data_IF_249196534424
#
_entry.id   IF_249196534424
#
_cell.length_a   1.000
_cell.length_b   1.000
_cell.length_c   1.000
_cell.angle_alpha   90.00
_cell.angle_beta   90.00
_cell.angle_gamma   90.00
#
_symmetry.space_group_name_H-M   'P 1'
#
loop_
_entity.id
_entity.type
_entity.pdbx_description
1 polymer ?
#
# COMPACT_ATOMS: atom_id res chain seq x y z
N UNK A 1 21.42 22.03 3.30
CA UNK A 1 19.76 21.82 3.18
C UNK A 1 19.47 21.20 4.41
N UNK A 2 18.50 21.66 4.86
CA UNK A 2 17.58 20.94 5.52
C UNK A 2 16.12 20.18 4.49
N UNK A 3 16.41 18.58 4.09
CA UNK A 3 15.24 18.49 3.37
C UNK A 3 14.68 17.86 4.36
N UNK A 4 13.73 18.67 4.44
CA UNK A 4 12.06 18.14 4.92
C UNK A 4 11.48 16.99 4.32
N UNK A 5 11.89 16.15 5.23
CA UNK A 5 11.51 14.59 4.30
C UNK A 5 9.61 14.74 5.40
N UNK A 6 9.06 15.82 5.29
CA UNK A 6 7.56 15.32 6.22
C UNK A 6 6.63 14.81 5.44
N UNK A 7 6.65 14.55 3.83
CA UNK A 7 6.08 13.46 3.21
C UNK A 7 6.17 12.01 3.53
N UNK A 8 7.30 11.70 4.64
CA UNK A 8 7.35 10.03 4.38
C UNK A 8 8.23 10.34 6.08
N UNK A 9 7.10 9.47 6.86
CA UNK A 9 7.34 9.80 8.68
C UNK A 9 7.60 8.12 8.88
N UNK A 10 8.63 8.03 9.10
CA UNK A 10 8.89 7.07 9.91
C UNK A 10 8.49 6.60 11.04
N UNK A 11 7.77 5.56 11.71
CA UNK A 11 7.04 5.48 12.56
C UNK A 11 7.81 4.66 13.98
N UNK A 12 7.55 5.26 14.92
CA UNK A 12 8.15 4.21 15.89
C UNK A 12 7.29 3.13 16.49
N UNK A 13 7.28 2.16 15.07
CA UNK A 13 7.25 0.91 15.25
C UNK A 13 7.84 -0.09 14.10
N UNK A 14 8.24 -1.14 14.41
CA UNK A 14 9.25 -2.36 14.08
C UNK A 14 8.52 -3.86 14.22
N UNK A 15 8.78 -4.73 13.20
CA UNK A 15 8.16 -5.54 12.55
C UNK A 15 9.02 -6.45 12.64
N UNK A 16 9.27 -7.40 13.16
CA UNK A 16 10.07 -8.71 12.96
C UNK A 16 9.90 -8.97 10.97
N UNK A 17 10.80 -8.48 10.30
CA UNK A 17 11.03 -8.50 8.93
C UNK A 17 10.85 -10.54 8.36
N UNK A 18 11.36 -11.10 9.34
CA UNK A 18 11.60 -12.26 8.86
C UNK A 18 10.07 -13.57 9.44
N UNK A 19 9.70 -12.68 10.05
CA UNK A 19 8.23 -13.38 10.35
C UNK A 19 7.19 -12.88 8.87
N UNK A 20 7.48 -11.50 8.55
CA UNK A 20 6.60 -10.87 7.85
C UNK A 20 6.65 -11.76 6.30
N UNK A 21 7.92 -11.87 5.95
CA UNK A 21 8.57 -12.92 4.94
C UNK A 21 7.85 -14.14 4.93
N UNK A 22 7.58 -14.93 5.82
CA UNK A 22 7.10 -15.96 6.42
C UNK A 22 5.64 -16.03 5.86
N UNK A 23 4.76 -15.23 6.88
CA UNK A 23 3.74 -14.81 6.63
C UNK A 23 3.07 -14.15 5.20
N UNK A 24 4.42 -13.80 4.52
CA UNK A 24 3.71 -13.23 3.25
C UNK A 24 3.87 -14.84 2.09
N UNK A 25 4.95 -15.67 2.62
CA UNK A 25 4.81 -16.97 1.76
C UNK A 25 3.70 -17.90 2.30
N UNK A 26 3.19 -17.39 3.10
CA UNK A 26 1.88 -18.36 3.83
C UNK A 26 0.49 -17.85 2.98
N UNK A 27 0.69 -16.44 3.05
CA UNK A 27 -0.72 -15.81 2.08
C UNK A 27 -0.53 -16.21 0.65
N UNK A 28 0.33 -16.52 -0.07
CA UNK A 28 0.34 -16.60 -1.34
C UNK A 28 -0.12 -17.96 -2.07
N UNK A 29 0.18 -19.02 -0.91
CA UNK A 29 -0.04 -20.14 -0.69
C UNK A 29 -1.99 -20.07 -1.06
N UNK A 30 -2.67 -19.05 0.18
CA UNK A 30 -4.05 -19.42 -0.35
C UNK A 30 -4.72 -18.79 -1.23
N UNK A 31 -4.07 -17.08 -1.33
CA UNK A 31 -4.79 -16.20 -2.44
C UNK A 31 -3.62 -16.01 -3.50
N UNK A 32 -4.50 -15.74 -4.54
CA UNK A 32 -3.23 -15.61 -5.96
C UNK A 32 -3.47 -13.56 -5.72
N UNK A 33 -2.64 -13.24 -5.89
CA UNK A 33 -2.74 -11.36 -6.52
C UNK A 33 -4.10 -11.65 -7.45
N UNK A 34 -5.01 -10.10 -7.15
CA UNK A 34 -5.70 -9.44 -8.12
C UNK A 34 -4.92 -8.83 -8.84
N UNK A 35 -4.97 -8.80 -10.12
CA UNK A 35 -4.34 -8.18 -11.02
C UNK A 35 -5.38 -7.42 -12.00
N UNK A 36 -4.88 -6.39 -12.35
CA UNK A 36 -6.12 -5.73 -13.62
C UNK A 36 -5.86 -6.46 -15.05
N UNK A 37 -6.44 -6.90 -15.64
CA UNK A 37 -6.36 -7.48 -16.94
C UNK A 37 -5.47 -6.41 -18.16
N UNK A 38 -5.77 -5.44 -17.75
CA UNK A 38 -4.74 -4.54 -18.73
C UNK A 38 -3.42 -4.23 -18.14
N UNK A 39 -3.12 -4.38 -17.15
CA UNK A 39 -2.19 -3.87 -16.46
C UNK A 39 -1.29 -5.19 -15.77
N UNK A 40 -0.26 -5.80 -16.32
CA UNK A 40 0.06 -7.25 -15.43
C UNK A 40 0.61 -6.54 -14.59
N UNK A 41 1.47 -5.68 -14.04
CA UNK A 41 2.68 -5.57 -13.49
C UNK A 41 2.34 -4.91 -11.97
N UNK A 42 1.32 -4.61 -11.27
CA UNK A 42 0.45 -4.40 -10.35
C UNK A 42 -0.11 -5.50 -10.06
N UNK A 43 -0.27 -5.88 -8.36
CA UNK A 43 -1.23 -7.06 -7.77
C UNK A 43 -1.68 -6.64 -6.47
N UNK A 44 -2.35 -7.13 -5.94
CA UNK A 44 -3.03 -6.78 -4.49
C UNK A 44 -3.44 -7.63 -4.25
N UNK A 45 -3.51 -8.58 -2.60
CA UNK A 45 -4.18 -9.23 -1.70
C UNK A 45 -4.65 -8.10 -0.53
N UNK A 46 -5.81 -8.47 -0.67
CA UNK A 46 -6.60 -7.73 0.44
C UNK A 46 -6.49 -9.01 1.71
N UNK A 47 -5.87 -8.19 2.77
CA UNK A 47 -6.12 -8.51 4.19
C UNK A 47 -7.19 -7.93 4.77
N UNK A 48 -8.27 -7.46 4.69
CA UNK A 48 -9.30 -6.86 5.18
C UNK A 48 -10.36 -6.68 4.03
N UNK A 49 -11.56 -6.77 4.71
CA UNK A 49 -12.56 -6.55 3.46
C UNK A 49 -14.12 -5.90 4.31
N UNK A 50 -14.99 -5.55 3.74
CA UNK A 50 -16.28 -4.97 4.29
C UNK A 50 -16.72 -6.31 4.68
N UNK A 51 -17.47 -6.29 5.85
CA UNK A 51 -17.88 -7.35 6.92
C UNK A 51 -19.30 -7.64 5.93
N UNK A 52 -19.49 -8.87 5.55
CA UNK A 52 -20.52 -9.66 4.54
C UNK A 52 -20.65 -9.19 2.85
N UNK A 53 -19.17 -8.61 2.72
CA UNK A 53 -18.80 -7.92 1.12
C UNK A 53 -17.65 -8.92 0.42
N UNK A 54 -18.17 -9.93 0.34
CA UNK A 54 -16.88 -10.85 -0.32
C UNK A 54 -16.31 -10.27 -1.85
N UNK A 55 -17.12 -9.45 -2.53
CA UNK A 55 -16.74 -8.64 -3.95
C UNK A 55 -15.56 -7.14 -3.03
N UNK A 56 -16.04 -6.93 -1.89
CA UNK A 56 -15.20 -6.24 -1.42
C UNK A 56 -13.54 -6.25 -1.79
N UNK A 57 -13.06 -7.34 -1.82
CA UNK A 57 -11.60 -7.91 -2.18
C UNK A 57 -11.08 -7.88 -3.38
N UNK A 58 -12.39 -7.41 -4.67
CA UNK A 58 -11.91 -8.10 -5.84
C UNK A 58 -11.37 -7.05 -6.64
N UNK A 59 -11.13 -6.76 -7.76
CA UNK A 59 -11.18 -6.15 -8.91
C UNK A 59 -10.38 -4.78 -8.33
N UNK A 60 -10.88 -3.60 -9.20
CA UNK A 60 -10.37 -2.48 -8.43
C UNK A 60 -10.53 -2.07 -6.89
N UNK A 61 -11.96 -2.59 -6.05
CA UNK A 61 -11.85 -2.58 -4.70
C UNK A 61 -10.93 -3.11 -4.10
N UNK A 62 -9.74 -4.29 -4.49
CA UNK A 62 -8.73 -4.57 -4.23
C UNK A 62 -7.28 -3.41 -4.86
N UNK A 63 -7.57 -3.72 -5.65
CA UNK A 63 -6.37 -2.71 -6.32
C UNK A 63 -5.95 -1.59 -5.56
N UNK A 64 -6.84 -1.03 -5.70
CA UNK A 64 -7.03 0.70 -5.54
C UNK A 64 -7.74 1.59 -6.66
N UNK A 65 -7.90 2.70 -6.76
CA UNK A 65 -8.20 3.60 -7.68
C UNK A 65 -7.37 5.13 -7.25
N UNK A 66 -7.14 5.79 -8.26
CA UNK A 66 -6.50 6.73 -7.90
C UNK A 66 -7.53 7.94 -7.36
N UNK A 67 -7.18 9.13 -6.89
CA UNK A 67 -8.36 10.15 -6.55
C UNK A 67 -8.27 10.57 -7.58
N UNK A 68 -6.86 11.31 -8.29
CA UNK A 68 -7.23 12.20 -9.62
C UNK A 68 -5.50 12.06 -10.01
N UNK A 69 -5.38 12.35 -11.08
CA UNK A 69 -4.52 12.38 -11.96
C UNK A 69 -4.11 13.35 -13.16
N UNK A 70 -2.96 14.13 -13.45
CA UNK A 70 -2.89 14.64 -14.60
C UNK A 70 -3.37 13.84 -15.95
N UNK A 71 -4.14 14.59 -17.34
CA UNK A 71 -4.70 13.50 -18.11
C UNK A 71 -2.79 13.70 -19.34
N UNK A 72 -3.06 13.50 -20.60
CA UNK A 72 -2.13 13.97 -21.44
C UNK A 72 -1.70 15.17 -21.55
N UNK A 73 -2.53 16.23 -21.74
CA UNK A 73 -2.47 17.66 -21.89
C UNK A 73 -1.97 18.30 -20.57
N UNK A 74 -1.41 17.75 -19.32
CA UNK A 74 -1.58 18.26 -17.81
C UNK A 74 -2.62 18.63 -16.93
N UNK A 75 -3.72 18.40 -17.33
CA UNK A 75 -4.69 18.98 -17.06
C UNK A 75 -5.64 17.65 -15.48
N UNK A 76 -5.82 18.23 -14.23
CA UNK A 76 -6.06 17.12 -14.05
C UNK A 76 -8.03 16.94 -14.15
N UNK A 77 -7.89 15.70 -13.98
CA UNK A 77 -8.90 14.14 -13.84
C UNK A 77 -9.01 13.56 -12.68
N UNK A 78 -10.46 13.94 -12.24
CA UNK A 78 -10.76 13.11 -10.71
C UNK A 78 -11.58 11.90 -11.34
N UNK A 79 -11.38 10.41 -10.94
CA UNK A 79 -12.34 9.39 -10.73
C UNK A 79 -13.90 9.73 -10.05
N UNK A 80 -14.84 9.20 -10.80
CA UNK A 80 -16.22 9.26 -10.24
C UNK A 80 -16.09 8.20 -9.18
N UNK A 81 -15.45 7.23 -9.21
CA UNK A 81 -15.70 6.16 -8.28
C UNK A 81 -14.78 6.23 -6.83
N UNK A 82 -15.13 6.10 -5.80
CA UNK A 82 -14.83 6.42 -4.38
C UNK A 82 -14.95 5.13 -4.11
N UNK A 83 -14.08 4.44 -3.03
CA UNK A 83 -14.04 3.34 -2.11
C UNK A 83 -14.19 3.84 -0.89
N UNK A 84 -15.27 3.60 0.07
CA UNK A 84 -15.05 3.72 1.60
C UNK A 84 -14.53 2.96 2.04
N UNK A 85 -13.30 3.47 2.72
CA UNK A 85 -12.35 3.29 3.47
C UNK A 85 -12.54 2.83 4.83
N UNK A 86 -13.13 3.42 5.36
CA UNK A 86 -13.74 3.48 6.73
C UNK A 86 -14.74 2.13 7.14
N UNK A 87 -15.25 1.37 5.95
CA UNK A 87 -15.93 0.25 5.32
C UNK A 87 -14.97 -1.06 6.26
N UNK A 88 -13.92 -1.30 5.64
CA UNK A 88 -12.96 -1.89 5.57
C UNK A 88 -12.20 -2.84 6.86
N UNK A 89 -13.46 -3.18 8.05
CA UNK A 89 -13.06 -3.05 9.26
C UNK A 89 -13.19 -4.63 9.65
N UNK A 90 -12.78 -5.82 8.97
CA UNK A 90 -13.06 -7.02 8.92
C UNK A 90 -11.70 -7.63 8.32
N UNK A 91 -11.25 -8.04 9.62
CA UNK A 91 -9.78 -9.09 8.71
C UNK A 91 -10.23 -10.32 8.11
N UNK A 92 -9.67 -10.56 7.16
CA UNK A 92 -10.35 -12.03 6.40
C UNK A 92 -9.50 -13.16 7.48
N UNK A 93 -10.45 -14.34 7.71
CA UNK A 93 -10.46 -15.31 8.29
C UNK A 93 -9.27 -15.82 8.08
N UNK A 94 -8.99 -15.99 6.35
CA UNK A 94 -8.10 -17.30 5.72
C UNK A 94 -6.50 -17.21 6.86
N UNK A 95 -6.21 -15.60 6.80
CA UNK A 95 -5.37 -15.37 7.32
C UNK A 95 -4.69 -14.82 8.57
N UNK A 96 -5.88 -15.52 9.85
CA UNK A 96 -6.04 -14.85 10.82
C UNK A 96 -4.71 -15.61 12.06
N UNK A 97 -3.96 -16.76 11.36
CA UNK A 97 -3.17 -17.38 11.68
C UNK A 97 -1.74 -17.11 11.06
N UNK A 98 -2.03 -15.84 10.23
CA UNK A 98 -0.74 -15.22 9.67
C UNK A 98 -0.09 -14.15 10.98
N UNK A 99 1.04 -13.99 10.58
CA UNK A 99 1.84 -12.85 11.26
C UNK A 99 1.15 -11.32 10.93
N UNK A 100 0.94 -11.22 9.80
CA UNK A 100 -0.22 -10.29 9.56
C UNK A 100 -1.07 -10.27 10.49
N UNK A 101 -1.90 -10.92 10.68
CA UNK A 101 -2.91 -10.90 12.28
C UNK A 101 -2.37 -9.64 13.17
N UNK A 102 -1.24 -10.03 13.71
CA UNK A 102 -0.46 -9.71 15.53
C UNK A 102 0.00 -8.07 14.69
N UNK A 103 0.54 -8.14 13.01
CA UNK A 103 0.89 -6.80 12.48
C UNK A 103 -0.36 -5.89 12.62
N UNK A 104 -1.59 -5.95 12.37
CA UNK A 104 -2.90 -5.64 12.18
C UNK A 104 -3.79 -5.30 13.56
N UNK A 105 -3.26 -5.75 14.62
CA UNK A 105 -3.41 -5.37 15.46
C UNK A 105 -2.98 -4.50 16.54
N UNK A 106 -1.39 -4.78 15.83
CA UNK A 106 -0.35 -3.84 16.65
C UNK A 106 -1.41 -2.40 16.19
N UNK A 107 -1.47 -1.75 14.73
CA UNK A 107 -1.28 -0.87 14.18
C UNK A 107 -2.67 -0.43 14.62
N UNK A 108 -3.74 -0.72 14.63
CA UNK A 108 -5.21 -0.59 14.92
C UNK A 108 -5.51 -0.53 16.30
N UNK A 109 -4.38 0.03 17.24
CA UNK A 109 -4.61 0.56 18.69
C UNK A 109 -4.02 1.37 17.78
N UNK A 110 -2.87 2.53 17.16
CA UNK A 110 -2.93 3.36 17.10
C UNK A 110 -3.23 4.34 16.35
N UNK A 111 -3.91 3.62 15.06
CA UNK A 111 -4.71 3.91 13.96
C UNK A 111 -5.59 3.59 13.40
N UNK A 112 -6.48 4.57 13.08
CA UNK A 112 -7.97 3.91 12.28
C UNK A 112 -7.50 3.91 10.49
N UNK A 113 -7.19 2.28 10.26
CA UNK A 113 -7.20 1.73 9.29
C UNK A 113 -8.14 1.38 8.05
N UNK A 114 -8.18 1.98 6.59
CA UNK A 114 -8.83 1.16 5.78
C UNK A 114 -8.64 0.07 5.67
N UNK A 115 -9.11 -0.45 3.98
CA UNK A 115 -8.15 -1.52 3.41
C UNK A 115 -6.82 -1.87 3.99
N UNK A 116 -6.20 -2.85 4.24
CA UNK A 116 -5.01 -3.47 4.27
C UNK A 116 -4.80 -4.36 3.47
N UNK A 117 -3.59 -4.47 2.54
CA UNK A 117 -3.46 -5.13 1.29
C UNK A 117 -2.14 -5.52 1.39
N UNK A 118 -1.49 -6.57 0.47
CA UNK A 118 -0.22 -6.63 0.64
C UNK A 118 -0.41 -6.73 -1.53
N UNK A 119 0.63 -5.34 -1.16
CA UNK A 119 0.81 -4.94 -2.91
C UNK A 119 2.15 -5.26 -3.25
N UNK A 120 2.11 -6.11 -4.68
CA UNK A 120 3.11 -6.27 -5.43
C UNK A 120 3.31 -5.07 -6.56
N UNK A 121 4.58 -4.77 -6.61
CA UNK A 121 5.00 -4.40 -8.16
C UNK A 121 5.92 -5.06 -8.93
N UNK A 122 5.80 -5.48 -9.69
CA UNK A 122 6.80 -6.38 -11.01
C UNK A 122 8.13 -4.94 -11.15
N UNK A 123 9.29 -5.77 -11.68
CA UNK A 123 10.47 -4.92 -11.80
C UNK A 123 10.33 -4.16 -12.91
N UNK A 124 11.16 -3.28 -13.06
CA UNK A 124 11.21 -2.11 -14.37
C UNK A 124 9.70 -2.01 -14.95
N UNK A 125 9.20 -1.27 -13.74
CA UNK A 125 8.00 -1.00 -14.10
C UNK A 125 7.66 0.40 -13.07
N UNK A 126 6.19 1.27 -13.31
CA UNK A 126 6.05 2.46 -12.56
C UNK A 126 4.41 2.61 -12.20
N UNK A 127 4.02 3.27 -11.31
CA UNK A 127 2.64 3.46 -11.10
C UNK A 127 2.22 4.96 -12.14
N UNK A 128 1.08 5.66 -12.46
CA UNK A 128 0.96 6.58 -12.91
C UNK A 128 1.04 7.45 -11.93
N UNK A 129 1.81 9.10 -12.39
CA UNK A 129 1.87 10.34 -11.42
C UNK A 129 -0.25 10.42 -10.79
N UNK A 130 -0.43 10.29 -9.61
CA UNK A 130 -1.11 10.67 -9.11
C UNK A 130 -1.51 10.77 -7.93
N UNK A 131 -2.40 11.22 -6.99
CA UNK A 131 -3.11 11.80 -6.18
C UNK A 131 -3.85 10.15 -5.19
N UNK A 132 -3.92 10.02 -4.14
CA UNK A 132 -4.85 9.42 -2.93
C UNK A 132 -5.67 10.55 -2.33
N UNK A 133 -7.05 9.74 -2.08
CA UNK A 133 -7.52 10.56 -0.94
C UNK A 133 -7.32 10.54 0.45
N UNK A 134 -6.48 9.31 1.17
CA UNK A 134 -5.63 9.36 2.01
C UNK A 134 -4.46 8.96 2.34
N UNK A 135 -3.55 9.34 3.12
CA UNK A 135 -1.87 8.92 3.02
C UNK A 135 -1.54 7.46 3.57
N UNK A 136 -0.70 6.80 3.20
CA UNK A 136 -0.70 5.21 3.14
C UNK A 136 0.55 4.83 4.17
N UNK A 137 -0.21 3.87 4.79
CA UNK A 137 1.22 3.03 5.92
C UNK A 137 1.69 2.39 5.25
N UNK A 138 3.12 2.22 4.90
CA UNK A 138 3.95 1.11 4.16
C UNK A 138 4.88 0.21 5.18
N UNK A 139 4.69 -1.15 5.34
CA UNK A 139 5.84 -2.12 5.82
C UNK A 139 6.32 -2.31 4.71
N UNK A 140 7.52 -2.53 4.19
CA UNK A 140 8.19 -3.09 3.18
C UNK A 140 8.88 -4.75 3.96
N UNK A 141 8.25 -5.68 2.70
CA UNK A 141 8.56 -7.06 3.33
C UNK A 141 9.43 -7.33 1.87
N UNK A 142 9.35 -7.15 1.01
CA UNK A 142 10.44 -7.52 -0.17
C UNK A 142 10.71 -6.32 -1.03
N UNK A 143 12.03 -5.55 -0.97
CA UNK A 143 12.60 -4.77 -1.73
C UNK A 143 13.50 -4.37 -2.31
N UNK A 144 14.35 -4.11 -3.46
CA UNK A 144 15.54 -3.54 -3.69
C UNK A 144 15.75 -1.96 -3.77
N UNK A 145 17.06 -1.35 -3.90
CA UNK A 145 17.32 -0.25 -4.63
C UNK A 145 16.76 0.38 -5.34
N UNK A 146 16.41 -0.19 -6.36
CA UNK A 146 15.62 0.39 -7.35
C UNK A 146 14.58 0.79 -6.93
N UNK A 147 13.75 0.18 -6.01
CA UNK A 147 12.45 0.47 -5.49
C UNK A 147 12.78 2.15 -4.76
N UNK A 148 11.84 2.82 -5.76
CA UNK A 148 11.81 4.60 -4.65
C UNK A 148 10.25 4.37 -5.12
N UNK A 149 9.61 5.58 -4.23
CA UNK A 149 8.65 5.96 -4.35
C UNK A 149 8.79 7.50 -4.42
N UNK A 150 8.31 8.71 -4.89
CA UNK A 150 8.47 9.82 -5.15
C UNK A 150 6.53 10.73 -4.65
N UNK A 151 7.32 11.82 -4.05
CA UNK A 151 6.35 11.86 -3.38
C UNK A 151 6.64 13.73 -3.67
N UNK A 152 6.05 14.59 -4.44
CA UNK A 152 6.46 15.93 -5.11
C UNK A 152 8.14 15.57 -6.26
N UNK A 153 8.58 16.33 -5.29
CA UNK A 153 10.22 16.32 -5.64
C UNK A 153 11.31 15.60 -5.05
N UNK A 154 10.53 14.83 -3.72
CA UNK A 154 11.22 13.88 -2.93
C UNK A 154 11.06 12.34 -2.73
N UNK A 155 12.32 12.13 -3.62
CA UNK A 155 12.23 10.55 -3.74
C UNK A 155 13.35 9.89 -2.64
N UNK A 156 12.35 8.63 -2.37
CA UNK A 156 12.68 7.66 -0.96
C UNK A 156 12.52 6.05 -0.90
N UNK A 157 13.82 5.74 -1.08
CA UNK A 157 13.56 3.86 -0.64
C UNK A 157 13.25 3.99 0.86
N UNK A 158 12.51 2.92 0.68
CA UNK A 158 11.95 2.22 2.13
C UNK A 158 12.19 0.52 2.09
N UNK A 159 14.02 0.62 3.03
CA UNK A 159 14.10 -0.68 3.34
C UNK A 159 13.15 -2.05 3.93
N UNK A 160 13.42 -3.03 3.36
CA UNK A 160 13.07 -3.93 4.33
C UNK A 160 13.42 -4.68 5.44
N UNK A 161 13.42 -4.09 7.02
CA UNK A 161 13.85 -4.06 7.66
C UNK A 161 12.98 -3.95 8.39
N UNK A 162 11.63 -4.02 8.42
CA UNK A 162 10.95 -4.00 9.82
C UNK A 162 9.98 -2.91 9.90
N UNK A 163 10.73 -1.42 9.02
CA UNK A 163 10.16 -0.34 9.70
C UNK A 163 9.17 -0.36 9.37
N UNK A 164 8.19 0.51 9.76
CA UNK A 164 6.84 1.43 9.10
C UNK A 164 7.04 2.29 9.19
N UNK A 165 6.65 3.14 7.55
CA UNK A 165 6.05 4.75 7.16
C UNK A 165 5.08 4.80 6.62
N UNK A 166 4.47 5.73 7.37
CA UNK A 166 3.39 6.53 6.71
C UNK A 166 3.88 7.61 5.64
N UNK A 167 3.10 7.88 4.88
CA UNK A 167 3.63 8.74 2.72
C UNK A 167 2.30 9.66 2.93
N UNK A 168 2.69 10.20 2.47
CA UNK A 168 1.59 11.88 2.02
C UNK A 168 1.15 11.51 0.74
N UNK A 169 0.47 10.26 0.28
CA UNK A 169 -0.63 9.85 -0.78
C UNK A 169 -1.51 11.32 -1.00
N UNK A 170 -2.00 12.27 -0.53
CA UNK A 170 -2.77 13.03 -0.79
C UNK A 170 -1.82 14.17 -1.81
N UNK A 171 -0.64 14.07 -1.84
CA UNK A 171 0.46 14.68 -2.56
C UNK A 171 0.42 13.97 -4.10
N UNK A 172 0.68 14.78 -4.95
CA UNK A 172 1.57 14.20 -6.13
C UNK A 172 2.06 12.97 -6.19
N UNK A 173 1.94 11.49 -6.48
CA UNK A 173 3.38 10.90 -6.26
C UNK A 173 2.76 9.34 -7.09
N UNK A 174 3.97 8.80 -7.20
CA UNK A 174 4.09 7.79 -7.87
C UNK A 174 5.04 6.93 -6.93
N UNK A 175 5.16 5.90 -7.51
CA UNK A 175 5.83 4.36 -6.73
C UNK A 175 6.88 3.76 -8.24
N UNK A 176 8.14 3.73 -8.18
CA UNK A 176 8.51 2.85 -9.53
C UNK A 176 9.33 1.45 -8.51
N UNK A 177 9.70 0.69 -9.38
CA UNK A 177 10.75 -0.92 -9.38
C UNK A 177 11.08 -0.52 -10.24
N UNK A 178 12.80 -0.02 -10.48
CA UNK A 178 13.37 -0.12 -11.25
C UNK A 178 14.60 -1.49 -11.37
N UNK A 179 14.31 -2.25 -9.65
CA UNK A 179 15.30 -3.44 -9.73
C UNK A 179 14.55 -4.65 -10.98
N UNK A 180 15.61 -5.64 -10.76
CA UNK A 180 15.16 -6.70 -10.90
C UNK A 180 14.18 -7.96 -10.73
N UNK A 181 13.88 -7.58 -9.33
CA UNK A 181 12.80 -8.74 -8.68
C UNK A 181 11.65 -7.68 -7.83
N UNK A 182 10.90 -8.42 -7.88
CA UNK A 182 9.22 -7.88 -7.30
C UNK A 182 9.63 -7.39 -5.76
N UNK A 183 8.57 -6.24 -5.99
CA UNK A 183 8.64 -5.48 -4.94
C UNK A 183 7.30 -5.69 -3.87
N UNK A 184 7.40 -6.32 -2.44
CA UNK A 184 6.03 -6.65 -1.78
C UNK A 184 6.12 -5.62 -0.41
N UNK A 185 5.36 -4.87 -0.30
CA UNK A 185 4.49 -4.36 0.77
C UNK A 185 3.59 -4.41 1.64
N UNK A 186 3.15 -4.57 2.44
CA UNK A 186 1.87 -4.30 3.68
C UNK A 186 1.57 -2.78 3.48
N UNK A 187 0.43 -2.72 2.81
CA UNK A 187 -0.10 -1.31 2.66
C UNK A 187 -1.62 -0.75 3.40
N UNK A 188 -1.50 0.07 4.04
CA UNK A 188 -3.07 0.50 4.75
C UNK A 188 -2.99 2.02 4.46
N UNK A 189 -4.41 1.95 4.31
CA UNK A 189 -5.37 3.38 4.20
C UNK A 189 -4.93 3.81 6.01
N UNK A 190 -4.99 5.28 6.00
CA UNK A 190 -4.40 5.44 7.04
C UNK A 190 -5.62 6.77 7.45
N UNK A 191 -6.75 6.67 8.18
CA UNK A 191 -8.20 7.28 8.03
C UNK A 191 -8.13 8.52 8.88
N UNK A 192 -7.10 8.38 10.38
CA UNK A 192 -7.32 9.53 11.40
C UNK A 192 -5.43 10.00 11.10
N UNK A 193 -5.13 10.40 10.40
CA UNK A 193 -3.43 10.78 10.28
C UNK A 193 -3.75 12.04 9.18
N UNK A 194 -3.03 12.95 9.48
CA UNK A 194 -2.99 14.24 9.20
C UNK A 194 -1.33 14.88 8.46
N UNK A 195 -0.78 15.02 7.24
CA UNK A 195 0.14 15.73 7.03
C UNK A 195 0.02 17.51 7.72
N UNK A 196 0.33 18.07 7.84
CA UNK A 196 0.62 19.80 7.73
C UNK A 196 0.76 20.29 6.98
#
# INVERSE_FOLDING_TARGET
>A
MNLNFDDFQQLDLKFDINKLQEAYKEVIKIKNFETPEEVTNFGAISLTQIPGDPESIKGHKARGVFWTKPDASGKEVSRDVSIEEDKYSEFIEDFKNTYFKEVFDSLTKKYKLGRVRILLKQPRSTLSWHRDPEPRLHIPIITNPGCIMVIDNVAKHMPADGSCWITNNTKYHNFFNGGEENRIHLVACVLNHKFN
#
